data_IF_129044314582
#
_entry.id   IF_129044314582
#
_cell.length_a   1.000
_cell.length_b   1.000
_cell.length_c   1.000
_cell.angle_alpha   90.00
_cell.angle_beta   90.00
_cell.angle_gamma   90.00
#
_symmetry.space_group_name_H-M   'P 1'
#
loop_
_entity.id
_entity.type
_entity.pdbx_description
1 polymer ?
#
# COMPACT_ATOMS: atom_id res chain seq x y z
N UNK A 1 -64.04 -20.56 -24.27
CA UNK A 1 -64.17 -19.12 -24.45
C UNK A 1 -64.48 -18.61 -22.92
N UNK A 2 -63.15 -17.87 -22.72
CA UNK A 2 -62.15 -17.13 -23.06
C UNK A 2 -61.18 -16.89 -21.98
N UNK A 3 -59.84 -17.28 -22.57
CA UNK A 3 -59.12 -17.06 -23.34
C UNK A 3 -58.57 -15.60 -22.67
N UNK A 4 -57.97 -15.11 -22.18
CA UNK A 4 -56.79 -13.78 -22.13
C UNK A 4 -54.96 -14.53 -22.02
N UNK A 5 -54.67 -14.91 -23.23
CA UNK A 5 -53.46 -13.69 -23.86
C UNK A 5 -51.84 -13.49 -23.61
N UNK A 6 -51.63 -14.69 -23.80
CA UNK A 6 -49.90 -14.41 -23.93
C UNK A 6 -49.25 -13.32 -24.73
N UNK A 7 -48.65 -12.39 -24.28
CA UNK A 7 -48.23 -11.14 -24.68
C UNK A 7 -46.43 -11.43 -24.38
N UNK A 8 -46.31 -12.04 -25.64
CA UNK A 8 -44.92 -11.73 -25.75
C UNK A 8 -44.29 -10.41 -25.77
N UNK A 9 -42.93 -10.34 -25.06
CA UNK A 9 -41.96 -9.29 -24.90
C UNK A 9 -40.60 -9.90 -25.54
N UNK A 10 -39.96 -9.80 -26.05
CA UNK A 10 -38.80 -10.26 -26.61
C UNK A 10 -37.86 -9.70 -26.54
N UNK A 11 -36.39 -9.65 -26.78
CA UNK A 11 -35.32 -8.93 -25.84
C UNK A 11 -35.18 -7.85 -26.45
N UNK A 12 -35.05 -7.01 -25.28
CA UNK A 12 -34.20 -5.57 -25.05
C UNK A 12 -33.99 -5.32 -24.09
N UNK A 13 -32.94 -6.18 -23.49
CA UNK A 13 -31.72 -6.13 -22.37
C UNK A 13 -30.47 -5.74 -22.72
N UNK A 14 -30.21 -4.13 -23.15
CA UNK A 14 -28.57 -3.83 -23.89
C UNK A 14 -29.18 -2.43 -23.10
N UNK A 15 -27.88 -2.09 -22.86
CA UNK A 15 -27.50 -0.45 -22.49
C UNK A 15 -27.64 0.39 -21.46
N UNK A 16 -27.66 0.33 -19.96
CA UNK A 16 -26.60 0.97 -19.19
C UNK A 16 -25.74 1.01 -18.11
N UNK A 17 -24.52 1.09 -18.77
CA UNK A 17 -23.28 0.52 -17.97
C UNK A 17 -22.25 1.35 -18.62
N UNK A 18 -22.10 3.05 -18.24
CA UNK A 18 -21.04 3.96 -18.13
C UNK A 18 -21.41 5.30 -17.53
N UNK A 19 -20.51 5.46 -16.84
CA UNK A 19 -20.05 6.86 -16.25
C UNK A 19 -20.32 6.85 -14.71
N UNK A 20 -19.19 6.66 -13.69
CA UNK A 20 -19.33 7.65 -12.49
C UNK A 20 -18.03 7.22 -12.08
N UNK A 21 -16.68 7.25 -12.22
CA UNK A 21 -15.09 7.38 -12.51
C UNK A 21 -14.54 8.62 -13.40
N UNK A 22 -15.13 10.01 -13.54
CA UNK A 22 -14.16 10.73 -14.12
C UNK A 22 -14.54 12.13 -13.68
N UNK A 23 -13.91 12.54 -12.86
CA UNK A 23 -14.25 14.24 -12.32
C UNK A 23 -14.05 14.76 -13.65
N UNK A 24 -15.54 15.75 -14.30
CA UNK A 24 -15.46 17.04 -15.14
C UNK A 24 -16.83 17.64 -14.22
N UNK A 25 -17.30 19.13 -13.99
CA UNK A 25 -18.20 19.47 -13.19
C UNK A 25 -19.41 19.01 -14.32
N UNK A 26 -20.46 19.24 -13.94
CA UNK A 26 -21.82 19.23 -14.84
C UNK A 26 -22.20 20.69 -14.93
N UNK A 27 -22.47 20.91 -16.43
CA UNK A 27 -23.25 22.32 -16.79
C UNK A 27 -24.58 22.30 -16.56
N UNK A 28 -24.54 23.54 -15.91
CA UNK A 28 -26.06 23.69 -15.50
C UNK A 28 -27.06 24.29 -16.82
N UNK A 29 -27.88 23.33 -17.50
CA UNK A 29 -28.60 23.67 -18.19
C UNK A 29 -30.16 24.48 -16.94
N UNK A 30 -30.71 25.86 -17.61
CA UNK A 30 -32.23 26.45 -17.44
C UNK A 30 -32.61 27.75 -18.19
N UNK A 31 -33.74 27.83 -18.65
CA UNK A 31 -34.40 27.44 -19.54
C UNK A 31 -34.62 28.91 -20.40
N UNK A 32 -34.72 28.55 -21.67
CA UNK A 32 -34.84 29.79 -22.91
C UNK A 32 -35.67 30.93 -22.60
N UNK A 33 -35.91 32.52 -22.86
CA UNK A 33 -36.70 32.97 -23.37
C UNK A 33 -36.18 33.93 -24.07
N UNK A 34 -36.92 34.56 -25.82
CA UNK A 34 -36.25 34.93 -26.99
C UNK A 34 -36.46 36.59 -26.47
N UNK A 35 -35.67 37.02 -27.57
CA UNK A 35 -35.52 38.90 -27.92
C UNK A 35 -34.75 39.61 -27.48
N UNK A 36 -34.10 40.45 -28.59
CA UNK A 36 -33.83 41.59 -28.53
C UNK A 36 -32.79 42.46 -28.34
N UNK A 37 -32.03 43.30 -29.03
CA UNK A 37 -31.51 43.96 -29.20
C UNK A 37 -30.65 44.66 -28.59
N UNK A 38 -28.68 44.90 -29.81
CA UNK A 38 -27.70 45.88 -28.92
C UNK A 38 -28.28 47.14 -28.92
N UNK A 39 -27.35 48.23 -28.61
CA UNK A 39 -25.85 48.27 -28.31
C UNK A 39 -25.74 48.77 -26.71
N UNK A 40 -24.48 49.08 -26.06
CA UNK A 40 -23.76 50.13 -24.90
C UNK A 40 -22.84 49.25 -23.91
N UNK A 41 -21.53 49.58 -24.31
CA UNK A 41 -20.73 49.73 -23.54
C UNK A 41 -20.72 49.46 -21.63
N UNK A 42 -20.12 49.41 -20.93
CA UNK A 42 -18.16 49.05 -20.86
C UNK A 42 -18.62 48.08 -19.80
N UNK A 43 -17.14 47.05 -20.09
CA UNK A 43 -16.24 46.80 -18.92
C UNK A 43 -15.33 45.37 -19.08
N UNK A 44 -13.74 45.55 -19.56
CA UNK A 44 -13.13 44.64 -19.11
C UNK A 44 -12.73 43.13 -18.82
N UNK A 45 -12.28 42.75 -19.48
CA UNK A 45 -11.35 40.88 -19.71
C UNK A 45 -11.48 40.53 -20.46
N UNK A 46 -10.27 40.92 -21.30
CA UNK A 46 -9.85 39.56 -22.41
C UNK A 46 -8.36 39.46 -22.12
N UNK A 47 -8.31 37.65 -22.67
CA UNK A 47 -6.92 37.13 -22.73
C UNK A 47 -5.98 37.06 -22.60
N UNK A 48 -4.85 36.91 -22.51
CA UNK A 48 -3.40 36.47 -22.45
C UNK A 48 -3.18 35.43 -22.00
N UNK A 49 -2.48 34.03 -22.01
CA UNK A 49 -1.42 33.80 -23.02
C UNK A 49 0.07 33.66 -22.34
N UNK A 50 0.47 32.26 -21.63
CA UNK A 50 1.67 32.05 -21.32
C UNK A 50 2.29 31.80 -21.98
N UNK A 51 3.65 32.67 -22.46
CA UNK A 51 4.89 32.47 -23.07
C UNK A 51 5.84 32.54 -22.31
N UNK A 52 6.85 31.39 -22.55
CA UNK A 52 7.47 30.61 -21.90
C UNK A 52 8.61 31.97 -21.18
N UNK A 53 9.45 31.46 -20.00
CA UNK A 53 10.73 31.93 -19.48
C UNK A 53 11.58 30.47 -19.46
N UNK A 54 12.56 30.84 -19.87
CA UNK A 54 13.60 29.97 -19.83
C UNK A 54 14.46 30.29 -18.36
N UNK A 55 14.96 29.51 -17.55
CA UNK A 55 16.39 29.68 -16.80
C UNK A 55 16.48 29.77 -15.13
N UNK A 56 17.05 28.87 -14.63
CA UNK A 56 17.19 29.03 -13.17
C UNK A 56 17.27 27.64 -12.48
N UNK A 57 18.19 26.47 -12.70
CA UNK A 57 17.98 25.43 -11.70
C UNK A 57 18.69 26.10 -9.94
N UNK A 58 17.87 25.72 -9.62
CA UNK A 58 17.97 26.18 -7.93
C UNK A 58 17.68 24.45 -6.93
N UNK A 59 18.75 24.48 -6.49
CA UNK A 59 18.78 22.95 -5.45
C UNK A 59 17.52 23.61 -4.60
N UNK A 60 17.12 22.77 -3.91
CA UNK A 60 16.04 21.99 -2.91
C UNK A 60 16.87 22.50 -1.66
N UNK A 61 16.86 23.63 -0.76
CA UNK A 61 16.63 23.81 0.40
C UNK A 61 15.36 24.60 1.12
N UNK A 62 14.89 24.62 2.48
CA UNK A 62 14.86 23.74 3.29
C UNK A 62 13.46 23.20 4.09
N UNK A 63 13.40 22.83 5.24
CA UNK A 63 13.08 22.68 6.48
C UNK A 63 12.13 23.33 7.05
N UNK A 64 10.50 23.63 7.01
CA UNK A 64 10.05 25.14 7.58
C UNK A 64 10.00 24.20 8.88
N UNK A 65 9.68 25.21 10.11
CA UNK A 65 9.81 25.41 11.50
C UNK A 65 8.60 24.07 11.41
N UNK A 66 9.58 23.34 12.79
CA UNK A 66 8.35 22.19 13.53
C UNK A 66 6.68 23.07 13.90
N UNK A 67 5.78 23.07 13.28
CA UNK A 67 4.51 23.72 13.82
C UNK A 67 4.49 23.34 15.28
N UNK A 68 3.89 24.64 16.33
CA UNK A 68 3.87 24.32 17.34
C UNK A 68 2.38 23.76 18.01
N UNK A 69 2.42 22.39 18.02
CA UNK A 69 0.58 21.71 17.59
C UNK A 69 1.06 20.66 16.95
N UNK A 70 -0.19 19.51 17.37
CA UNK A 70 0.08 18.36 17.08
C UNK A 70 -0.13 17.96 15.25
N UNK A 71 0.66 16.78 14.81
CA UNK A 71 0.78 16.64 13.50
C UNK A 71 -0.89 16.36 13.07
N UNK A 72 -0.94 16.73 11.54
CA UNK A 72 -2.45 16.62 11.24
C UNK A 72 -3.01 15.41 11.05
N UNK A 73 -2.20 14.00 11.35
CA UNK A 73 -2.71 12.55 11.65
C UNK A 73 -2.74 12.84 12.93
N UNK A 74 -2.03 12.89 13.73
CA UNK A 74 -2.51 13.29 15.54
C UNK A 74 -3.65 14.22 15.90
N UNK A 75 -4.12 15.23 15.14
CA UNK A 75 -4.90 15.97 15.65
C UNK A 75 -6.51 15.32 14.82
N UNK A 76 -6.21 14.21 14.25
CA UNK A 76 -7.71 13.61 13.86
C UNK A 76 -8.21 12.58 15.30
N UNK A 77 -7.05 12.79 16.20
CA UNK A 77 -7.85 11.89 17.41
C UNK A 77 -8.56 12.49 17.91
N UNK A 78 -8.78 13.51 17.90
CA UNK A 78 -9.92 14.39 18.69
C UNK A 78 -11.29 13.98 17.94
N UNK A 79 -11.32 13.78 17.12
CA UNK A 79 -12.54 13.19 16.20
C UNK A 79 -13.45 12.06 17.31
N UNK A 80 -14.83 11.99 16.88
CA UNK A 80 -15.36 10.91 18.19
C UNK A 80 -15.11 9.67 17.15
N UNK A 81 -15.06 9.78 15.57
CA UNK A 81 -14.64 7.45 15.01
C UNK A 81 -13.50 7.61 15.50
N UNK A 82 -12.13 8.13 15.55
CA UNK A 82 -10.89 7.51 16.14
C UNK A 82 -11.57 7.06 17.57
N UNK A 83 -12.04 8.03 18.63
CA UNK A 83 -12.30 7.67 19.43
C UNK A 83 -13.04 6.82 20.25
N UNK A 84 -14.06 6.70 19.37
CA UNK A 84 -15.03 5.13 19.69
C UNK A 84 -14.24 3.54 19.07
N UNK A 85 -13.65 3.54 17.73
CA UNK A 85 -13.11 2.85 17.63
C UNK A 85 -12.07 1.83 18.21
N UNK A 86 -11.28 3.05 19.15
CA UNK A 86 -10.24 3.07 19.99
C UNK A 86 -11.24 2.13 21.25
N UNK A 87 -12.01 2.75 22.04
CA UNK A 87 -13.11 2.28 22.58
C UNK A 87 -13.38 0.84 22.23
N UNK A 88 -14.14 0.66 21.38
CA UNK A 88 -15.11 -0.40 20.87
C UNK A 88 -13.71 -1.19 20.70
N UNK A 89 -12.95 -1.25 20.09
CA UNK A 89 -11.63 -2.14 19.57
C UNK A 89 -10.97 -2.76 21.56
N UNK A 90 -10.91 -2.02 22.40
CA UNK A 90 -10.17 -2.09 23.53
C UNK A 90 -8.71 -1.55 23.56
N UNK A 91 -8.45 -0.96 22.49
CA UNK A 91 -6.91 0.10 22.56
C UNK A 91 -7.09 1.01 22.87
N UNK A 92 -8.36 1.86 23.29
CA UNK A 92 -8.29 2.92 24.07
C UNK A 92 -7.10 3.23 25.56
N UNK A 93 -7.06 1.92 25.94
CA UNK A 93 -5.90 2.28 27.00
C UNK A 93 -4.31 2.01 27.29
N UNK A 94 -3.70 1.73 26.10
CA UNK A 94 -2.45 2.01 25.00
C UNK A 94 -1.86 3.13 25.23
N UNK A 95 -2.28 4.08 24.49
CA UNK A 95 -1.73 5.47 24.97
C UNK A 95 -1.52 6.08 26.78
N UNK A 96 -2.54 5.81 27.46
CA UNK A 96 -2.17 6.27 29.04
C UNK A 96 -1.18 5.21 29.48
N UNK A 97 -0.89 3.93 29.19
CA UNK A 97 -0.12 3.01 29.35
C UNK A 97 1.14 3.34 29.44
N UNK A 98 1.83 3.79 28.05
CA UNK A 98 3.13 4.36 27.37
C UNK A 98 2.83 5.66 28.29
N UNK A 99 1.94 6.74 28.42
CA UNK A 99 3.06 7.91 28.97
C UNK A 99 2.52 7.97 30.15
N UNK A 100 2.57 6.97 31.17
CA UNK A 100 2.90 6.10 32.21
C UNK A 100 4.77 5.53 32.77
N UNK A 101 4.27 4.61 31.22
CA UNK A 101 6.08 4.20 31.27
C UNK A 101 7.20 4.91 31.21
N UNK A 102 6.26 6.38 30.45
CA UNK A 102 7.79 7.17 29.63
C UNK A 102 8.00 8.68 30.92
N UNK A 103 6.72 8.71 32.11
CA UNK A 103 6.78 9.19 32.66
C UNK A 103 8.12 8.52 34.19
N UNK A 104 8.03 7.44 33.93
CA UNK A 104 8.98 6.84 35.19
C UNK A 104 10.27 6.22 34.09
N UNK A 105 10.45 7.30 33.09
CA UNK A 105 12.30 7.21 32.74
C UNK A 105 12.93 7.93 33.13
N UNK A 106 14.09 7.57 33.40
CA UNK A 106 15.37 8.52 34.15
C UNK A 106 16.77 9.14 33.05
N UNK A 107 16.43 8.26 31.79
CA UNK A 107 17.54 8.45 30.61
C UNK A 107 16.78 8.59 29.38
N UNK A 108 17.71 8.76 28.37
CA UNK A 108 17.61 8.55 26.84
C UNK A 108 17.01 7.07 26.77
N UNK A 109 17.79 6.42 27.12
CA UNK A 109 18.08 4.76 26.97
C UNK A 109 16.92 4.14 27.46
N UNK A 110 16.67 4.49 28.59
CA UNK A 110 15.40 4.15 29.07
C UNK A 110 13.99 4.01 28.23
N UNK A 111 14.19 5.59 28.00
CA UNK A 111 12.61 6.38 27.23
C UNK A 111 12.62 5.02 25.88
N UNK A 112 13.55 4.66 24.84
CA UNK A 112 13.81 4.23 23.87
C UNK A 112 13.63 2.73 24.27
N UNK A 113 14.18 1.46 25.01
CA UNK A 113 13.46 0.48 25.40
C UNK A 113 11.91 0.46 25.60
N UNK A 114 11.36 1.87 26.56
CA UNK A 114 9.80 1.84 26.53
C UNK A 114 9.34 2.42 24.84
N UNK A 115 9.26 2.97 24.05
CA UNK A 115 9.11 3.35 23.12
C UNK A 115 9.33 1.62 21.84
N UNK A 116 10.17 1.42 22.30
CA UNK A 116 10.54 0.10 21.20
C UNK A 116 9.20 -1.25 22.00
N UNK A 117 9.43 -1.60 23.42
CA UNK A 117 8.13 -2.33 23.85
C UNK A 117 6.74 -2.20 23.74
N UNK A 118 6.48 -0.88 24.14
CA UNK A 118 5.34 -0.21 23.72
C UNK A 118 5.11 -0.63 22.26
N UNK A 119 5.79 -0.33 21.31
CA UNK A 119 5.63 -0.08 19.92
C UNK A 119 5.33 -1.77 19.64
N UNK A 120 6.56 -1.99 20.21
CA UNK A 120 6.07 -3.91 19.55
C UNK A 120 5.25 -4.81 19.82
N UNK A 121 4.52 -4.21 21.53
CA UNK A 121 3.50 -4.88 22.13
C UNK A 121 2.09 -4.35 21.27
N UNK A 122 2.21 -3.49 20.55
CA UNK A 122 0.97 -2.32 20.44
C UNK A 122 1.14 -3.60 19.15
N UNK A 123 2.00 -4.01 18.28
CA UNK A 123 1.85 -4.56 16.77
C UNK A 123 1.36 -6.14 17.51
N UNK A 124 1.87 -6.49 18.25
CA UNK A 124 1.42 -7.64 18.59
C UNK A 124 0.21 -8.30 18.87
N UNK A 125 -0.37 -7.16 19.57
CA UNK A 125 -1.78 -7.42 19.92
C UNK A 125 -2.67 -6.73 19.02
N UNK A 126 -2.16 -6.11 17.72
CA UNK A 126 -3.46 -6.26 16.80
C UNK A 126 -3.32 -7.25 15.75
N UNK A 127 -2.03 -8.28 15.63
CA UNK A 127 -1.78 -9.27 15.19
C UNK A 127 -2.74 -10.47 15.71
N UNK A 128 -2.24 -10.02 17.21
CA UNK A 128 -2.96 -11.64 18.17
C UNK A 128 -4.50 -11.51 17.66
N UNK A 129 -5.32 -10.21 17.79
CA UNK A 129 -6.37 -9.49 17.76
C UNK A 129 -6.91 -10.37 16.62
N UNK A 130 -6.81 -10.08 15.33
CA UNK A 130 -6.82 -10.14 14.28
C UNK A 130 -7.10 -11.93 13.91
N UNK A 131 -5.93 -12.45 14.71
CA UNK A 131 -5.86 -13.97 14.69
C UNK A 131 -6.51 -15.04 15.37
N UNK A 132 -7.62 -14.14 16.15
CA UNK A 132 -8.32 -14.56 17.09
C UNK A 132 -7.88 -15.17 18.98
N UNK A 133 -6.72 -14.70 18.85
CA UNK A 133 -5.74 -15.04 19.97
C UNK A 133 -5.87 -13.34 21.14
N UNK A 134 -5.90 -13.56 22.55
CA UNK A 134 -6.11 -12.87 23.33
C UNK A 134 -7.83 -12.30 23.51
N UNK A 135 -7.58 -11.44 24.42
CA UNK A 135 -9.37 -11.44 25.15
C UNK A 135 -10.13 -10.54 24.22
N UNK A 136 -11.34 -10.68 23.36
CA UNK A 136 -11.60 -9.88 22.64
C UNK A 136 -11.54 -8.08 22.73
N UNK A 137 -11.30 -7.58 24.08
CA UNK A 137 -11.49 -6.34 24.50
C UNK A 137 -12.11 -5.16 23.82
N UNK A 138 -13.14 -5.63 23.75
CA UNK A 138 -14.48 -4.95 22.68
C UNK A 138 -15.48 -5.56 21.96
N UNK A 139 -15.76 -5.16 21.00
CA UNK A 139 -17.42 -5.36 20.59
C UNK A 139 -17.06 -5.16 19.03
N UNK A 140 -16.23 -4.31 18.42
CA UNK A 140 -15.52 -4.50 16.51
C UNK A 140 -15.44 -5.78 16.20
N UNK A 141 -15.69 -5.95 15.01
CA UNK A 141 -14.36 -7.14 14.52
C UNK A 141 -13.22 -7.47 14.27
N UNK A 142 -13.18 -8.57 14.65
CA UNK A 142 -11.42 -8.66 14.83
C UNK A 142 -10.38 -8.34 14.16
N UNK A 143 -10.78 -8.73 12.78
CA UNK A 143 -9.53 -7.96 11.34
C UNK A 143 -9.75 -7.04 10.76
N UNK A 144 -10.09 -6.11 11.93
CA UNK A 144 -9.51 -4.16 11.88
C UNK A 144 -8.21 -4.14 11.91
N UNK A 145 -7.69 -3.48 11.01
CA UNK A 145 -6.54 -2.99 10.86
C UNK A 145 -6.57 -1.24 11.67
N UNK A 146 -7.66 -0.92 11.42
CA UNK A 146 -7.92 1.19 12.68
C UNK A 146 -7.23 0.95 14.14
N UNK A 147 -7.27 -0.04 14.94
CA UNK A 147 -7.13 -0.23 16.23
C UNK A 147 -5.92 0.05 16.01
N UNK A 148 -5.00 -0.20 15.47
CA UNK A 148 -3.27 -0.12 15.05
C UNK A 148 -3.05 1.08 14.98
N UNK A 149 -3.59 1.44 13.94
CA UNK A 149 -3.06 3.02 13.29
C UNK A 149 -3.82 3.96 14.42
N UNK A 150 -4.81 3.99 14.84
CA UNK A 150 -5.21 5.20 15.85
C UNK A 150 -4.57 4.81 16.76
N UNK A 151 -4.03 3.58 17.86
CA UNK A 151 -3.41 3.61 19.11
C UNK A 151 -2.07 3.97 18.83
N UNK A 152 -1.13 3.35 17.82
CA UNK A 152 -0.03 4.38 17.34
C UNK A 152 -0.18 5.80 17.43
N UNK A 153 -0.92 6.26 16.56
CA UNK A 153 -0.56 8.19 16.67
C UNK A 153 -1.31 8.90 17.96
N UNK A 154 -1.49 7.70 18.85
CA UNK A 154 -2.08 8.35 20.13
C UNK A 154 -0.49 8.18 21.19
N UNK A 155 -0.19 6.78 20.52
CA UNK A 155 1.45 6.68 20.96
C UNK A 155 1.63 7.70 20.78
N UNK A 156 2.72 8.19 19.59
CA UNK A 156 3.38 9.22 18.91
C UNK A 156 2.71 10.82 19.69
N UNK A 157 1.29 10.79 19.87
CA UNK A 157 1.03 12.23 20.34
C UNK A 157 1.28 11.98 21.68
N UNK A 158 1.41 11.30 22.66
CA UNK A 158 2.18 11.14 24.19
C UNK A 158 3.71 11.29 24.10
N UNK A 159 4.03 10.69 23.05
CA UNK A 159 5.68 10.85 23.27
C UNK A 159 6.45 12.29 22.65
N UNK A 160 5.53 13.06 21.51
CA UNK A 160 5.81 14.10 21.66
C UNK A 160 5.31 15.36 22.61
N UNK A 161 4.11 15.50 23.31
CA UNK A 161 4.17 15.51 24.45
C UNK A 161 4.87 15.52 25.23
N UNK A 162 5.28 14.75 25.88
CA UNK A 162 6.36 14.41 26.88
C UNK A 162 7.48 15.12 27.56
N UNK A 163 7.49 15.72 28.10
CA UNK A 163 8.31 16.82 28.80
C UNK A 163 9.43 15.94 30.13
N UNK A 164 10.73 15.40 29.22
CA UNK A 164 11.35 14.19 30.66
C UNK A 164 12.25 15.09 31.55
N UNK A 165 12.46 14.21 33.02
CA UNK A 165 13.31 15.00 33.80
C UNK A 165 14.75 15.66 33.14
N UNK A 166 15.04 14.44 32.18
CA UNK A 166 16.61 14.66 31.54
C UNK A 166 16.38 15.72 30.65
N UNK A 167 17.49 15.77 30.01
CA UNK A 167 17.94 16.47 29.16
C UNK A 167 17.24 16.12 27.59
N UNK A 168 16.58 16.20 27.13
CA UNK A 168 15.96 15.58 25.61
C UNK A 168 16.32 16.25 24.08
N UNK A 169 16.73 16.79 23.26
CA UNK A 169 16.97 17.47 22.46
C UNK A 169 16.01 16.84 21.16
N UNK A 170 15.44 17.46 20.39
CA UNK A 170 14.64 17.54 19.18
C UNK A 170 14.76 16.09 18.09
N UNK A 171 16.44 15.83 17.78
CA UNK A 171 16.56 14.77 17.21
C UNK A 171 16.87 13.51 18.11
N UNK A 172 16.85 13.82 19.14
CA UNK A 172 16.85 12.55 19.65
C UNK A 172 15.48 12.33 20.57
N UNK A 173 14.47 13.14 20.40
CA UNK A 173 12.83 12.76 19.98
C UNK A 173 12.35 12.33 19.30
N UNK A 174 12.74 12.64 18.20
CA UNK A 174 12.42 12.39 16.58
C UNK A 174 13.07 10.82 16.08
N UNK A 175 14.11 10.99 17.03
CA UNK A 175 15.00 9.13 17.04
C UNK A 175 14.04 8.22 17.85
N UNK A 176 13.55 8.86 18.96
CA UNK A 176 12.91 7.92 19.70
C UNK A 176 11.08 7.55 18.81
N UNK A 177 10.98 8.95 18.14
CA UNK A 177 9.15 8.54 17.45
C UNK A 177 9.53 8.17 16.25
N UNK A 178 10.65 7.89 15.32
CA UNK A 178 11.62 6.65 14.41
C UNK A 178 11.02 5.18 15.07
N UNK A 179 11.64 5.02 16.71
CA UNK A 179 11.83 3.77 17.05
C UNK A 179 10.30 3.10 17.41
N UNK A 180 9.51 4.23 17.46
CA UNK A 180 8.17 3.92 18.04
C UNK A 180 7.20 3.17 16.93
N UNK A 181 7.82 4.13 15.85
CA UNK A 181 6.94 4.15 14.63
C UNK A 181 7.40 2.59 14.04
N UNK A 182 8.66 2.04 13.87
CA UNK A 182 9.04 1.34 13.48
C UNK A 182 8.68 -0.39 14.03
N UNK A 183 8.74 -0.17 15.47
CA UNK A 183 8.59 -1.27 16.50
C UNK A 183 6.78 -1.60 16.43
N UNK A 184 5.96 -0.69 16.11
CA UNK A 184 4.91 -0.71 16.28
C UNK A 184 4.23 -1.05 14.28
N UNK A 185 4.50 -0.83 13.64
CA UNK A 185 4.66 -1.61 11.87
C UNK A 185 4.93 -2.72 11.94
N UNK A 186 5.31 -3.50 12.47
CA UNK A 186 5.81 -4.65 12.59
C UNK A 186 7.07 -5.14 11.52
N UNK A 187 7.62 -3.86 11.35
CA UNK A 187 8.94 -3.61 10.19
C UNK A 187 10.25 -4.37 11.40
N UNK A 188 10.24 -4.27 12.86
CA UNK A 188 11.57 -5.16 13.87
C UNK A 188 10.95 -6.12 14.35
N UNK A 189 9.48 -6.59 14.06
CA UNK A 189 9.24 -8.32 13.73
C UNK A 189 9.62 -8.83 12.89
N UNK A 190 9.88 -8.74 11.55
CA UNK A 190 10.02 -9.32 10.39
C UNK A 190 10.94 -11.01 11.26
N UNK A 191 10.93 -11.81 11.33
CA UNK A 191 11.56 -12.65 11.62
C UNK A 191 10.94 -14.62 10.74
N UNK A 192 11.73 -14.97 10.02
CA UNK A 192 11.53 -16.06 9.30
C UNK A 192 12.58 -17.67 10.06
N UNK A 193 11.97 -18.64 10.07
CA UNK A 193 12.38 -19.51 10.45
C UNK A 193 13.36 -19.90 10.21
N UNK A 194 14.43 -20.26 11.07
CA UNK A 194 15.54 -21.28 10.40
C UNK A 194 15.59 -22.44 9.78
N UNK A 195 16.36 -23.00 9.14
CA UNK A 195 16.48 -24.38 8.26
C UNK A 195 15.33 -24.40 6.80
N UNK A 196 15.49 -25.75 6.41
CA UNK A 196 14.66 -25.68 5.15
C UNK A 196 13.32 -25.98 5.32
N UNK A 197 12.33 -26.25 3.90
CA UNK A 197 10.93 -26.62 4.06
C UNK A 197 10.40 -25.85 4.29
N UNK A 198 10.35 -24.54 4.81
CA UNK A 198 9.10 -23.56 4.63
C UNK A 198 9.77 -22.63 4.15
N UNK A 199 8.85 -21.47 2.52
CA UNK A 199 9.57 -20.86 1.73
C UNK A 199 9.00 -19.56 2.95
N UNK A 200 9.65 -18.39 2.64
CA UNK A 200 9.39 -17.21 3.43
C UNK A 200 9.08 -16.01 2.39
N UNK A 201 8.21 -15.57 2.93
CA UNK A 201 7.37 -14.46 2.00
C UNK A 201 7.04 -13.21 3.09
N UNK A 202 8.01 -12.25 2.30
CA UNK A 202 7.63 -11.23 3.16
C UNK A 202 6.49 -10.19 2.06
N UNK A 203 5.70 -9.81 2.92
CA UNK A 203 4.47 -9.21 2.49
C UNK A 203 4.34 -8.01 3.23
N UNK A 204 4.23 -6.87 2.64
CA UNK A 204 3.71 -5.45 3.58
C UNK A 204 2.33 -5.05 3.00
N UNK A 205 1.88 -4.28 3.90
CA UNK A 205 0.43 -3.28 3.59
C UNK A 205 0.49 -1.88 4.29
N UNK A 206 0.05 -0.98 4.59
CA UNK A 206 -0.45 0.30 4.71
C UNK A 206 -1.54 0.38 5.54
N UNK A 207 -1.18 1.73 6.23
CA UNK A 207 -1.94 2.56 7.32
C UNK A 207 -3.48 2.83 6.38
N UNK A 208 -4.78 3.09 7.09
CA UNK A 208 -5.77 3.78 6.65
C UNK A 208 -5.28 5.05 5.86
N UNK A 209 -5.98 5.51 5.13
CA UNK A 209 -5.87 6.74 4.60
C UNK A 209 -7.44 7.46 3.79
N UNK A 210 -7.23 8.71 2.68
CA UNK A 210 -7.98 9.55 2.71
C UNK A 210 -9.19 9.74 3.70
N UNK A 211 -8.72 9.73 5.06
CA UNK A 211 -9.02 10.10 6.17
C UNK A 211 -10.17 11.04 6.36
N UNK A 212 -10.03 12.39 5.72
CA UNK A 212 -10.62 13.69 5.63
C UNK A 212 -12.01 13.41 4.59
N UNK A 213 -12.01 12.44 3.68
CA UNK A 213 -13.03 11.91 3.16
C UNK A 213 -13.80 11.30 3.88
N UNK A 214 -13.52 10.10 4.73
CA UNK A 214 -14.48 9.32 5.85
C UNK A 214 -13.54 8.79 6.54
N UNK A 215 -13.65 9.44 7.63
CA UNK A 215 -12.74 9.12 9.07
C UNK A 215 -12.55 7.49 9.15
N UNK A 216 -13.83 7.12 8.92
CA UNK A 216 -13.78 5.09 9.71
C UNK A 216 -13.54 4.73 8.71
N UNK A 217 -13.41 4.70 7.32
CA UNK A 217 -12.38 3.57 6.75
C UNK A 217 -10.97 3.30 6.62
N UNK A 218 -10.85 1.71 7.18
CA UNK A 218 -9.77 1.01 7.24
C UNK A 218 -8.88 0.58 5.88
N UNK A 219 -7.86 0.29 6.26
CA UNK A 219 -7.45 -0.31 4.97
C UNK A 219 -7.15 -1.58 4.40
N UNK A 220 -7.38 -2.21 3.85
CA UNK A 220 -7.67 -3.88 3.65
C UNK A 220 -6.42 -4.34 2.93
N UNK A 221 -4.85 -4.01 2.93
CA UNK A 221 -3.68 -4.42 2.56
C UNK A 221 -3.38 -3.99 3.95
N UNK A 222 -3.38 -3.43 5.11
CA UNK A 222 -3.05 -3.57 6.71
C UNK A 222 -3.74 -4.54 7.42
N UNK A 223 -5.09 -4.87 7.16
CA UNK A 223 -5.69 -5.82 7.20
C UNK A 223 -5.58 -7.37 7.20
N UNK A 224 -4.85 -7.01 5.73
CA UNK A 224 -3.98 -8.06 5.49
C UNK A 224 -3.06 -8.81 5.81
N UNK A 225 -2.22 -7.92 6.35
CA UNK A 225 -1.03 -7.84 6.74
C UNK A 225 -0.73 -8.03 7.79
N UNK A 226 -1.83 -7.72 9.05
CA UNK A 226 -1.80 -8.58 10.24
C UNK A 226 -2.58 -9.77 10.04
N UNK A 227 -3.30 -10.33 9.30
CA UNK A 227 -4.16 -11.48 9.09
C UNK A 227 -2.90 -12.49 8.91
N UNK A 228 -2.02 -11.91 8.13
CA UNK A 228 -0.90 -13.36 7.59
C UNK A 228 0.14 -12.78 8.84
N UNK A 229 0.53 -12.08 9.04
CA UNK A 229 1.82 -11.99 10.23
C UNK A 229 2.15 -13.39 10.67
N UNK A 230 3.09 -13.82 10.82
CA UNK A 230 3.50 -15.42 11.38
C UNK A 230 2.96 -16.07 10.96
N UNK A 231 1.97 -16.19 10.04
CA UNK A 231 1.32 -17.70 9.81
C UNK A 231 1.88 -18.34 8.97
N UNK A 232 1.50 -19.68 8.75
CA UNK A 232 1.72 -20.68 8.13
C UNK A 232 0.59 -20.93 6.93
N UNK A 233 1.46 -21.03 5.53
CA UNK A 233 0.27 -20.80 4.30
C UNK A 233 0.42 -22.04 3.58
N UNK A 234 -0.80 -23.03 3.49
CA UNK A 234 -0.07 -24.15 2.76
C UNK A 234 -0.06 -23.97 1.04
N UNK A 235 0.74 -24.67 0.31
CA UNK A 235 0.78 -24.21 -0.81
C UNK A 235 0.51 -25.50 -1.88
N UNK A 236 0.17 -25.35 -2.98
CA UNK A 236 -0.54 -26.13 -4.01
C UNK A 236 0.33 -27.36 -4.16
N UNK A 237 1.55 -27.21 -4.04
CA UNK A 237 2.62 -28.33 -4.28
C UNK A 237 2.57 -29.22 -2.87
N UNK A 238 2.00 -28.85 -1.70
CA UNK A 238 1.47 -29.79 -0.47
C UNK A 238 2.76 -29.10 0.42
N UNK A 239 3.81 -27.73 -0.15
CA UNK A 239 4.50 -27.01 1.07
C UNK A 239 4.38 -26.06 1.83
N UNK A 240 4.54 -25.44 2.53
CA UNK A 240 4.38 -24.27 3.64
C UNK A 240 5.04 -22.95 3.47
N UNK A 241 4.55 -21.77 3.19
CA UNK A 241 4.90 -20.85 3.19
C UNK A 241 4.63 -19.85 4.84
N UNK A 242 5.87 -19.27 5.15
CA UNK A 242 5.54 -18.61 6.28
C UNK A 242 5.46 -17.34 5.93
N UNK A 243 4.50 -16.63 6.06
CA UNK A 243 4.76 -15.02 6.01
C UNK A 243 4.74 -14.17 7.40
N UNK A 244 6.20 -13.24 6.97
CA UNK A 244 5.84 -12.04 7.99
C UNK A 244 5.76 -10.75 7.20
N UNK A 245 4.96 -9.67 7.93
CA UNK A 245 4.46 -8.66 7.49
C UNK A 245 5.09 -7.50 7.73
N UNK A 246 5.02 -6.10 7.25
CA UNK A 246 4.80 -4.93 7.45
C UNK A 246 4.24 -3.82 7.61
N UNK A 247 3.69 -2.88 7.79
CA UNK A 247 2.69 -1.69 7.37
C UNK A 247 3.34 -0.49 7.03
N UNK A 248 3.51 0.18 5.96
CA UNK A 248 3.84 1.55 6.20
C UNK A 248 2.97 2.62 6.29
N UNK A 249 3.84 3.86 6.50
CA UNK A 249 2.71 4.85 6.36
C UNK A 249 2.53 5.20 5.35
N UNK A 250 1.44 6.15 4.86
CA UNK A 250 0.98 6.67 4.12
C UNK A 250 1.22 8.29 3.83
N UNK A 251 2.56 8.62 3.64
CA UNK A 251 3.52 9.59 4.04
C UNK A 251 4.54 9.58 2.84
N UNK A 252 4.57 11.26 2.04
CA UNK A 252 5.91 11.45 1.18
C UNK A 252 6.90 11.91 2.04
N UNK A 253 6.91 12.17 3.32
CA UNK A 253 8.17 12.19 4.05
C UNK A 253 9.12 11.06 3.97
N UNK A 254 7.99 9.90 4.79
CA UNK A 254 8.69 8.42 4.96
C UNK A 254 9.66 7.86 4.30
N UNK A 255 9.21 7.98 2.75
CA UNK A 255 9.29 7.46 1.73
C UNK A 255 10.70 8.19 0.83
N UNK A 256 11.08 9.61 1.33
CA UNK A 256 11.56 10.70 0.37
C UNK A 256 12.99 10.28 2.00
N UNK A 257 12.65 10.06 2.68
CA UNK A 257 13.89 9.43 4.03
C UNK A 257 14.25 8.13 3.42
N UNK A 258 13.93 7.01 2.52
CA UNK A 258 13.79 6.02 2.66
C UNK A 258 13.79 4.84 3.37
N UNK A 259 12.43 5.09 4.19
CA UNK A 259 11.55 3.61 4.62
C UNK A 259 11.80 3.02 4.25
N UNK A 260 11.32 2.74 3.02
CA UNK A 260 11.07 1.27 2.02
C UNK A 260 12.42 0.57 2.11
N UNK A 261 13.50 1.38 1.92
CA UNK A 261 14.56 0.27 1.75
C UNK A 261 15.46 -0.41 2.66
N UNK A 262 15.53 1.26 4.27
CA UNK A 262 15.64 0.32 5.19
C UNK A 262 15.07 -0.78 5.72
N UNK A 263 13.82 -0.81 5.64
CA UNK A 263 12.98 -2.06 6.36
C UNK A 263 13.03 -3.18 5.16
N UNK A 264 13.01 -3.40 3.87
CA UNK A 264 12.43 -4.28 3.08
C UNK A 264 14.38 -4.49 3.04
N UNK A 265 15.17 -4.01 2.78
CA UNK A 265 16.59 -4.24 2.61
C UNK A 265 17.71 -5.56 3.23
N UNK A 266 17.24 -5.84 4.81
CA UNK A 266 18.03 -6.84 5.71
C UNK A 266 17.56 -8.20 5.25
N UNK A 267 16.05 -8.58 3.96
CA UNK A 267 15.01 -9.55 4.29
C UNK A 267 15.34 -10.33 2.92
N UNK A 268 15.64 -9.32 1.79
CA UNK A 268 15.52 -9.60 0.64
C UNK A 268 16.05 -10.71 -0.14
N UNK A 269 17.40 -11.10 0.22
CA UNK A 269 18.12 -12.02 0.49
C UNK A 269 17.91 -13.01 1.00
N UNK A 270 16.68 -13.36 1.82
CA UNK A 270 16.70 -14.18 3.27
C UNK A 270 15.12 -14.81 2.25
N UNK A 271 14.53 -13.94 1.73
CA UNK A 271 12.95 -14.73 1.76
C UNK A 271 13.04 -15.16 -0.37
N UNK A 272 11.94 -15.88 -0.29
CA UNK A 272 11.61 -16.71 -1.41
C UNK A 272 10.23 -16.58 -2.34
N UNK A 273 9.50 -14.81 -1.69
CA UNK A 273 8.86 -13.99 -2.47
C UNK A 273 8.85 -12.76 -1.55
N UNK A 274 8.46 -11.68 -2.13
CA UNK A 274 8.40 -9.98 -1.81
C UNK A 274 6.86 -9.87 -2.77
N UNK A 275 6.07 -9.57 -1.71
CA UNK A 275 4.99 -8.62 -2.58
C UNK A 275 4.42 -7.54 -1.64
N UNK A 276 4.29 -6.79 -2.03
CA UNK A 276 3.91 -5.45 -1.67
C UNK A 276 2.46 -5.04 -2.18
N UNK A 277 1.48 -4.82 -0.66
CA UNK A 277 -0.04 -4.80 -1.22
C UNK A 277 -0.64 -3.92 -0.77
N UNK A 278 -1.48 -3.35 -2.18
CA UNK A 278 -2.08 -1.95 -1.73
C UNK A 278 -3.94 -1.37 -2.03
N UNK A 279 -4.68 -0.64 -1.09
CA UNK A 279 -5.82 -0.62 -1.49
C UNK A 279 -5.95 -0.60 -2.82
N UNK A 280 -6.87 -1.24 -3.82
CA UNK A 280 -6.55 -0.43 -5.42
C UNK A 280 -8.28 0.29 -5.26
N UNK A 281 -8.83 -0.26 -5.91
CA UNK A 281 -10.47 -0.19 -7.10
C UNK A 281 -11.79 -1.05 -6.94
N UNK A 282 -12.81 -0.68 -6.82
CA UNK A 282 -13.99 -1.08 -6.76
C UNK A 282 -13.72 -2.98 -7.42
N UNK A 283 -14.36 -3.55 -6.36
CA UNK A 283 -14.40 -5.39 -6.95
C UNK A 283 -13.50 -6.09 -7.58
N UNK A 284 -12.39 -5.96 -7.82
CA UNK A 284 -11.14 -6.70 -8.76
C UNK A 284 -9.50 -6.67 -7.48
N UNK A 285 -8.85 -7.77 -7.82
CA UNK A 285 -7.50 -7.37 -7.82
C UNK A 285 -6.86 -7.18 -8.81
N UNK A 286 -5.83 -6.13 -8.80
CA UNK A 286 -4.76 -5.69 -9.99
C UNK A 286 -3.44 -6.36 -10.04
N UNK A 287 -2.78 -7.54 -10.60
CA UNK A 287 -1.79 -7.53 -10.76
C UNK A 287 -0.87 -6.55 -11.05
N UNK A 288 0.13 -5.77 -10.40
CA UNK A 288 0.64 -4.52 -11.19
C UNK A 288 1.90 -5.25 -11.85
N UNK A 289 1.68 -4.88 -13.72
CA UNK A 289 3.14 -5.24 -14.30
C UNK A 289 4.29 -4.19 -14.86
N UNK A 290 3.71 -2.76 -14.32
CA UNK A 290 5.00 -2.22 -14.80
C UNK A 290 4.46 -0.62 -13.19
N UNK A 291 5.68 -0.60 -12.42
CA UNK A 291 5.63 0.68 -11.66
C UNK A 291 6.94 1.63 -11.77
N UNK A 292 6.09 3.16 -12.25
CA UNK A 292 6.85 4.33 -12.65
C UNK A 292 7.14 5.09 -11.32
N UNK A 293 8.45 5.78 -12.15
CA UNK A 293 8.93 6.64 -11.53
C UNK A 293 8.77 7.83 -11.15
N UNK A 294 7.12 8.29 -11.08
CA UNK A 294 6.66 9.31 -10.91
C UNK A 294 5.92 9.77 -9.98
N UNK A 295 5.73 10.79 -9.06
CA UNK A 295 4.47 11.13 -7.86
C UNK A 295 3.94 12.19 -8.86
N UNK A 296 2.41 12.24 -8.35
CA UNK A 296 1.21 12.92 -9.01
C UNK A 296 0.80 14.17 -8.09
N UNK A 297 0.74 14.14 -7.34
CA UNK A 297 0.46 15.06 -6.71
C UNK A 297 -0.42 14.85 -5.44
N UNK A 298 -1.11 13.93 -5.24
CA UNK A 298 -2.11 13.70 -4.53
C UNK A 298 -1.66 13.65 -3.38
N UNK A 299 -2.35 14.14 -2.11
CA UNK A 299 -2.49 14.49 -0.39
C UNK A 299 -2.16 13.67 -0.09
N UNK A 300 -0.95 13.03 1.01
CA UNK A 300 -0.83 11.63 1.66
C UNK A 300 -1.76 12.22 3.26
N UNK A 301 -1.54 11.51 4.27
CA UNK A 301 -2.31 11.94 5.61
C UNK A 301 -1.70 13.10 6.26
N UNK A 302 -0.92 13.71 5.86
CA UNK A 302 -0.54 14.58 6.38
C UNK A 302 -0.37 15.85 5.88
N UNK A 303 -1.84 15.67 4.83
CA UNK A 303 -2.25 16.78 3.57
C UNK A 303 -1.15 17.37 2.79
N UNK A 304 0.29 16.44 2.63
CA UNK A 304 1.30 16.66 2.14
C UNK A 304 1.24 16.66 0.69
N UNK A 305 1.46 17.34 -0.34
CA UNK A 305 1.06 17.26 -1.53
C UNK A 305 2.96 16.92 -2.23
N UNK A 306 3.21 16.04 -2.87
CA UNK A 306 4.73 15.84 -4.02
C UNK A 306 4.44 15.44 -5.31
N UNK A 307 4.72 16.01 -6.32
CA UNK A 307 4.60 15.86 -7.52
C UNK A 307 5.90 15.79 -8.40
N UNK A 308 6.89 14.66 -9.19
CA UNK A 308 8.29 14.98 -9.69
C UNK A 308 8.71 13.60 -9.94
N UNK A 309 9.73 13.17 -10.43
CA UNK A 309 10.12 11.96 -10.13
C UNK A 309 10.70 11.30 -8.48
N UNK A 310 10.16 9.96 -8.59
CA UNK A 310 10.11 9.56 -7.48
C UNK A 310 11.78 9.96 -7.01
N UNK A 311 11.64 10.28 -5.50
CA UNK A 311 13.03 10.61 -4.97
C UNK A 311 14.30 9.24 -4.48
N UNK A 312 15.16 8.42 -5.35
CA UNK A 312 15.64 7.24 -4.91
C UNK A 312 16.77 8.07 -5.16
N UNK A 313 18.12 7.04 -4.46
CA UNK A 313 19.66 7.61 -4.20
C UNK A 313 19.71 7.07 -6.08
N UNK A 314 20.82 7.77 -6.38
CA UNK A 314 21.77 8.03 -7.99
C UNK A 314 20.19 7.91 -8.98
N UNK A 315 19.96 8.60 -8.58
CA UNK A 315 18.77 9.17 -9.84
C UNK A 315 18.96 8.55 -11.57
N UNK A 316 20.70 9.39 -11.67
CA UNK A 316 21.20 9.49 -13.00
C UNK A 316 21.25 8.17 -13.63
N UNK A 317 20.97 7.20 -12.89
CA UNK A 317 21.27 5.51 -12.91
C UNK A 317 19.49 4.96 -12.98
N UNK A 318 18.55 5.62 -12.32
CA UNK A 318 17.51 4.98 -12.17
C UNK A 318 16.41 4.84 -13.51
N UNK A 319 15.91 3.44 -13.61
CA UNK A 319 14.93 3.48 -14.33
C UNK A 319 13.88 3.82 -14.40
N UNK A 320 12.98 4.53 -15.25
CA UNK A 320 11.07 4.80 -15.69
C UNK A 320 10.25 3.95 -15.12
N UNK A 321 10.69 2.96 -15.19
CA UNK A 321 9.97 1.85 -15.22
C UNK A 321 10.30 0.36 -14.14
N UNK A 322 9.78 0.42 -13.21
CA UNK A 322 9.91 -1.30 -12.76
C UNK A 322 9.17 -2.27 -13.10
N UNK A 323 9.98 -3.76 -13.51
CA UNK A 323 8.79 -5.01 -13.82
C UNK A 323 8.66 -5.65 -12.65
N UNK A 324 7.34 -6.12 -12.37
CA UNK A 324 7.31 -6.99 -11.45
C UNK A 324 7.83 -8.77 -12.18
N UNK A 325 8.10 -9.49 -11.36
CA UNK A 325 8.54 -10.87 -11.47
C UNK A 325 7.75 -12.11 -10.79
N UNK A 326 6.42 -11.70 -10.33
CA UNK A 326 5.16 -11.95 -9.34
C UNK A 326 4.85 -13.40 -10.68
N UNK A 327 4.37 -14.60 -10.45
CA UNK A 327 3.96 -15.77 -11.28
C UNK A 327 2.32 -15.01 -11.48
N UNK A 328 2.91 -14.41 -12.50
CA UNK A 328 0.96 -13.75 -13.17
C UNK A 328 0.36 -14.87 -13.60
N UNK A 329 0.47 -15.26 -14.56
CA UNK A 329 0.38 -16.81 -15.47
C UNK A 329 -0.85 -17.50 -14.13
N UNK A 330 0.30 -17.92 -13.32
CA UNK A 330 -0.22 -19.08 -12.15
C UNK A 330 -1.40 -18.04 -11.41
N UNK A 331 -1.21 -16.70 -11.06
CA UNK A 331 -1.90 -15.86 -10.21
C UNK A 331 -3.48 -15.56 -10.51
N UNK A 332 -3.28 -15.32 -11.88
CA UNK A 332 -4.71 -14.50 -12.90
C UNK A 332 -5.46 -16.29 -13.54
N UNK A 333 -4.76 -17.09 -13.60
CA UNK A 333 -5.85 -18.94 -13.85
C UNK A 333 -5.90 -19.01 -12.91
N UNK A 334 -5.61 -18.68 -11.22
CA UNK A 334 -6.07 -19.46 -10.07
C UNK A 334 -7.45 -19.04 -10.01
N UNK A 335 -8.53 -19.82 -8.95
CA UNK A 335 -9.64 -19.52 -8.34
C UNK A 335 -9.01 -18.93 -6.96
N UNK A 336 -8.82 -18.07 -6.60
CA UNK A 336 -8.20 -17.35 -5.53
C UNK A 336 -9.56 -17.15 -4.37
N UNK A 337 -10.68 -16.31 -5.13
CA UNK A 337 -11.25 -15.80 -4.17
C UNK A 337 -12.78 -15.47 -5.23
N UNK A 338 -13.54 -15.05 -4.36
CA UNK A 338 -15.25 -13.95 -4.94
C UNK A 338 -14.49 -13.04 -5.89
N UNK A 339 -13.33 -12.01 -5.80
CA UNK A 339 -13.11 -10.99 -7.02
C UNK A 339 -12.27 -11.73 -7.77
N UNK A 340 -12.34 -11.19 -9.18
CA UNK A 340 -11.68 -11.40 -10.13
C UNK A 340 -9.72 -10.99 -10.11
N UNK A 341 -9.03 -11.65 -10.69
CA UNK A 341 -7.51 -10.70 -10.51
C UNK A 341 -7.17 -10.66 -12.20
N UNK A 342 -6.58 -9.43 -12.47
CA UNK A 342 -6.60 -8.94 -13.27
C UNK A 342 -5.07 -8.67 -13.58
N UNK A 343 -4.00 -9.15 -14.47
CA UNK A 343 -2.79 -8.44 -15.39
C UNK A 343 -3.11 -7.35 -15.55
N UNK A 344 -2.62 -6.68 -14.38
CA UNK A 344 -2.61 -4.78 -14.67
C UNK A 344 -1.71 -4.35 -15.89
N UNK A 345 -1.47 -4.10 -16.99
CA UNK A 345 -0.62 -3.86 -18.30
C UNK A 345 -0.55 -2.28 -18.12
N UNK A 346 -1.53 -2.15 -17.92
CA UNK A 346 -1.83 -0.40 -18.85
C UNK A 346 -0.74 0.92 -17.31
N UNK A 347 -0.08 1.20 -18.47
CA UNK A 347 0.63 2.71 -17.87
C UNK A 347 0.06 4.15 -18.64
N UNK A 348 0.35 5.17 -17.96
CA UNK A 348 0.57 6.72 -18.56
C UNK A 348 1.94 7.29 -18.85
N UNK A 349 2.76 7.47 -19.66
CA UNK A 349 3.80 7.51 -19.97
C UNK A 349 4.00 9.61 -21.15
N UNK A 350 4.89 9.46 -20.75
CA UNK A 350 5.42 10.70 -21.73
C UNK A 350 6.34 9.83 -22.88
N UNK A 351 5.74 10.03 -24.34
CA UNK A 351 6.71 9.15 -25.23
C UNK A 351 8.45 9.81 -25.53
N UNK A 352 8.91 9.25 -25.86
CA UNK A 352 10.20 9.40 -26.87
C UNK A 352 10.19 10.84 -27.07
N UNK A 353 11.09 12.03 -27.20
CA UNK A 353 10.66 13.36 -28.12
C UNK A 353 9.64 13.96 -26.82
N UNK A 354 9.42 14.02 -25.98
CA UNK A 354 8.12 14.56 -25.22
C UNK A 354 6.87 14.28 -25.67
N UNK A 355 6.34 15.43 -25.37
CA UNK A 355 5.14 15.59 -25.63
C UNK A 355 3.83 15.88 -24.29
N UNK A 356 2.53 15.62 -24.38
CA UNK A 356 1.34 14.99 -23.51
C UNK A 356 1.53 13.74 -22.85
N UNK A 357 1.25 13.52 -21.60
CA UNK A 357 1.19 12.10 -21.62
C UNK A 357 0.25 11.12 -22.03
N UNK A 358 0.39 9.82 -22.86
CA UNK A 358 -0.85 9.26 -23.10
C UNK A 358 -0.75 7.69 -22.26
N UNK A 359 -1.87 6.93 -22.45
CA UNK A 359 -2.16 6.10 -21.93
C UNK A 359 -1.50 4.86 -22.95
N UNK A 360 -1.01 3.84 -22.20
CA UNK A 360 -0.94 2.72 -22.90
C UNK A 360 -1.55 1.24 -21.87
N UNK A 361 -2.43 0.38 -23.23
CA UNK A 361 -2.97 -0.23 -22.39
C UNK A 361 -1.99 -1.70 -22.09
N UNK A 362 -0.57 -1.66 -23.10
CA UNK A 362 0.30 -3.23 -22.82
C UNK A 362 1.39 -3.00 -22.52
N UNK A 363 1.63 -1.59 -21.50
CA UNK A 363 3.10 -1.37 -21.31
C UNK A 363 4.10 -0.05 -21.50
N UNK A 364 4.63 0.11 -21.19
CA UNK A 364 5.08 1.42 -21.73
C UNK A 364 6.24 1.01 -23.20
N UNK A 365 6.19 2.42 -23.79
CA UNK A 365 7.18 2.06 -25.15
C UNK A 365 8.45 2.31 -24.73
N UNK A 366 9.43 1.76 -25.02
CA UNK A 366 10.74 1.81 -25.02
C UNK A 366 11.66 2.93 -24.74
N UNK A 367 12.53 3.70 -23.61
CA UNK A 367 12.93 4.68 -23.79
C UNK A 367 11.71 5.94 -23.41
N UNK A 368 10.62 5.22 -23.23
CA UNK A 368 9.88 6.48 -22.28
C UNK A 368 9.76 6.87 -20.78
N UNK A 369 9.09 8.21 -20.29
CA UNK A 369 9.51 8.74 -19.53
C UNK A 369 7.63 8.27 -18.54
N UNK A 370 8.16 7.83 -17.38
CA UNK A 370 7.06 7.52 -16.67
C UNK A 370 6.08 8.73 -15.96
N UNK A 371 4.52 8.85 -15.74
CA UNK A 371 3.81 9.59 -15.03
C UNK A 371 3.13 8.79 -14.59
N UNK A 372 2.20 7.47 -14.92
CA UNK A 372 2.12 6.89 -13.85
C UNK A 372 2.48 4.74 -14.26
N UNK A 373 2.48 4.21 -13.42
CA UNK A 373 2.03 2.69 -13.46
C UNK A 373 1.07 2.51 -13.08
N UNK A 374 0.94 1.12 -13.34
CA UNK A 374 -0.48 0.37 -13.21
C UNK A 374 -1.50 0.95 -12.10
N UNK A 375 -1.00 0.64 -11.05
CA UNK A 375 -1.33 0.97 -9.97
C UNK A 375 -1.21 2.28 -9.38
N UNK A 376 -1.05 3.65 -10.88
CA UNK A 376 -0.87 4.80 -10.20
C UNK A 376 0.38 5.61 -10.48
N UNK A 377 0.26 6.83 -10.15
CA UNK A 377 1.31 7.39 -9.45
C UNK A 377 1.53 8.11 -7.87
N UNK A 378 0.23 7.37 -7.51
CA UNK A 378 0.55 7.45 -5.62
C UNK A 378 1.59 6.69 -4.94
N UNK A 379 1.89 6.51 -3.56
CA UNK A 379 2.59 5.65 -2.71
C UNK A 379 2.43 4.45 -2.99
N UNK A 380 1.02 3.83 -3.47
CA UNK A 380 0.92 2.20 -3.97
C UNK A 380 2.19 1.92 -4.58
N UNK A 381 1.98 3.15 -6.09
CA UNK A 381 2.88 2.93 -7.12
C UNK A 381 4.93 3.20 -6.33
N UNK A 382 4.47 4.21 -5.74
CA UNK A 382 5.93 3.74 -5.34
C UNK A 382 6.35 3.01 -4.27
N UNK A 383 6.06 2.33 -3.67
CA UNK A 383 6.33 1.28 -2.60
C UNK A 383 6.76 0.07 -3.75
N UNK A 384 5.62 -0.08 -5.04
CA UNK A 384 6.38 -1.35 -6.05
C UNK A 384 7.68 -0.85 -6.62
N UNK A 385 7.75 -0.07 -6.80
CA UNK A 385 9.02 0.67 -7.50
C UNK A 385 9.94 0.66 -7.13
N UNK A 386 10.19 1.01 -5.54
CA UNK A 386 11.01 1.37 -4.83
C UNK A 386 11.72 -0.13 -4.14
N UNK A 387 10.70 -0.84 -4.13
CA UNK A 387 10.47 -2.45 -3.44
C UNK A 387 11.68 -3.32 -4.98
N UNK A 388 10.61 -3.18 -5.48
CA UNK A 388 11.42 -3.85 -7.19
C UNK A 388 13.05 -2.64 -7.43
N UNK A 389 12.86 -2.15 -7.44
CA UNK A 389 14.29 -1.48 -7.45
C UNK A 389 15.06 -1.74 -6.92
N UNK A 390 15.40 -1.72 -5.17
CA UNK A 390 15.77 -2.16 -4.28
C UNK A 390 16.50 -4.07 -4.56
N UNK A 391 15.27 -4.64 -5.27
CA UNK A 391 15.78 -5.93 -5.39
C UNK A 391 16.96 -6.16 -6.48
N UNK A 392 16.11 -5.66 -7.59
CA UNK A 392 17.41 -5.54 -8.98
C UNK A 392 18.76 -4.93 -8.71
N UNK A 393 18.70 -4.03 -7.69
CA UNK A 393 20.31 -3.21 -7.39
C UNK A 393 21.04 -4.01 -6.26
N UNK A 394 20.35 -5.25 -5.52
CA UNK A 394 20.52 -6.30 -5.04
C UNK A 394 21.26 -7.32 -5.98
N UNK A 395 20.80 -7.38 -7.24
CA UNK A 395 21.00 -8.24 -8.14
C UNK A 395 20.49 -9.64 -8.12
N UNK A 396 19.27 -9.33 -6.87
CA UNK A 396 18.13 -10.39 -6.78
C UNK A 396 17.35 -10.78 -7.87
N UNK A 397 17.49 -10.51 -9.26
CA UNK A 397 16.54 -11.07 -10.08
C UNK A 397 15.67 -12.01 -10.06
N UNK A 398 16.04 -12.91 -9.42
CA UNK A 398 15.53 -14.02 -8.80
C UNK A 398 14.67 -14.59 -8.13
N UNK A 399 14.15 -13.73 -7.42
CA UNK A 399 13.48 -13.41 -5.98
C UNK A 399 11.86 -12.41 -6.98
N UNK A 400 11.43 -13.09 -7.24
CA UNK A 400 10.19 -13.22 -7.03
C UNK A 400 9.65 -12.14 -6.74
N UNK A 401 8.92 -11.08 -7.03
CA UNK A 401 8.35 -10.03 -6.34
C UNK A 401 7.84 -8.97 -7.29
N UNK A 402 6.69 -8.30 -6.32
CA UNK A 402 5.65 -7.16 -6.97
C UNK A 402 4.85 -6.54 -6.17
N UNK A 403 3.43 -6.41 -6.73
CA UNK A 403 2.82 -5.64 -6.33
C UNK A 403 1.10 -5.79 -6.55
N UNK A 404 0.75 -5.94 -5.89
CA UNK A 404 -0.96 -6.42 -5.87
C UNK A 404 -1.70 -5.32 -5.10
N UNK A 405 -2.77 -4.68 -5.90
CA UNK A 405 -4.11 -4.07 -5.67
C UNK A 405 -4.42 -5.06 -5.10
N UNK A 406 -5.44 -4.53 -3.74
CA UNK A 406 -6.96 -5.21 -3.79
C UNK A 406 -7.93 -4.34 -3.87
N UNK A 407 -9.39 -4.86 -4.10
CA UNK A 407 -10.84 -4.45 -3.56
C UNK A 407 -10.63 -3.30 -3.01
N UNK A 408 -11.16 -2.25 -2.64
CA UNK A 408 -11.71 -1.44 -1.95
C UNK A 408 -12.64 -2.16 -0.80
N UNK A 409 -12.40 -1.31 0.66
CA UNK A 409 -13.32 -1.56 1.40
C UNK A 409 -15.22 -0.96 1.11
N UNK A 410 -15.69 -1.35 1.51
CA UNK A 410 -16.94 -0.61 1.12
C UNK A 410 -18.28 -1.33 2.52
N UNK A 411 -18.82 -0.06 3.24
CA UNK A 411 -20.14 -0.06 4.16
C UNK A 411 -20.97 -0.59 3.02
N UNK A 412 -22.14 -1.04 3.68
CA UNK A 412 -23.16 -1.34 2.92
C UNK A 412 -24.53 0.18 2.53
N UNK A 413 -24.89 0.00 1.75
CA UNK A 413 -25.82 0.72 1.00
C UNK A 413 -26.58 1.34 2.48
N UNK A 414 -26.66 3.05 2.60
CA UNK A 414 -26.95 3.70 3.21
C UNK A 414 -26.57 3.84 5.04
N UNK A 415 -25.08 3.03 4.94
CA UNK A 415 -24.61 3.75 6.08
C UNK A 415 -23.90 4.91 6.18
N UNK A 416 -24.00 5.49 6.63
CA UNK A 416 -24.17 7.29 6.95
C UNK A 416 -23.25 7.35 8.32
N UNK A 417 -23.04 7.20 9.23
CA UNK A 417 -22.74 7.23 10.72
C UNK A 417 -22.16 5.79 11.26
N UNK A 418 -22.44 4.70 11.00
CA UNK A 418 -21.88 3.36 12.27
C UNK A 418 -20.48 3.16 11.48
N UNK A 419 -19.41 3.20 12.11
CA UNK A 419 -18.18 2.74 11.88
C UNK A 419 -17.70 1.41 11.44
N UNK A 420 -18.64 0.31 12.06
CA UNK A 420 -18.88 -1.04 11.49
C UNK A 420 -20.26 -1.22 10.70
N UNK A 421 -20.61 -2.16 9.65
CA UNK A 421 -21.18 -3.02 9.66
C UNK A 421 -20.69 -4.26 9.01
N UNK A 422 -22.19 -4.84 8.43
CA UNK A 422 -21.95 -6.58 8.44
C UNK A 422 -21.24 -6.58 7.06
N UNK A 423 -21.55 -6.06 6.04
CA UNK A 423 -21.44 -5.31 4.49
C UNK A 423 -19.81 -5.42 4.38
N UNK A 424 -18.96 -4.06 5.18
CA UNK A 424 -17.62 -4.29 5.35
C UNK A 424 -17.02 -5.03 6.18
N UNK A 425 -17.42 -6.04 7.17
CA UNK A 425 -16.30 -7.02 7.95
C UNK A 425 -16.68 -8.15 7.40
N UNK A 426 -17.93 -8.83 6.49
CA UNK A 426 -17.91 -9.32 4.98
C UNK A 426 -17.19 -9.25 3.86
N UNK A 427 -17.08 -8.18 3.29
CA UNK A 427 -15.50 -7.81 2.49
C UNK A 427 -14.74 -7.79 2.82
N UNK A 428 -13.76 -7.44 4.49
CA UNK A 428 -12.55 -7.20 4.51
C UNK A 428 -12.28 -8.72 4.51
N UNK A 429 -12.78 -9.40 5.23
CA UNK A 429 -12.70 -11.19 5.57
C UNK A 429 -12.30 -11.48 3.80
N UNK A 430 -13.48 -11.57 2.98
CA UNK A 430 -13.28 -11.82 1.98
C UNK A 430 -11.95 -11.59 1.60
N UNK A 431 -11.60 -10.46 1.02
CA UNK A 431 -10.63 -9.54 0.45
C UNK A 431 -9.09 -10.12 0.93
N UNK A 432 -9.47 -10.19 2.64
CA UNK A 432 -7.85 -10.50 3.26
C UNK A 432 -7.92 -12.21 3.15
N UNK A 433 -8.63 -13.23 3.04
CA UNK A 433 -8.93 -14.49 2.86
C UNK A 433 -8.70 -14.61 1.29
N UNK A 434 -8.79 -13.72 0.49
CA UNK A 434 -8.61 -14.20 -1.16
C UNK A 434 -6.42 -13.31 -1.35
N UNK A 435 -6.39 -12.64 -0.94
CA UNK A 435 -4.88 -12.00 -0.58
C UNK A 435 -3.75 -13.35 -0.04
N UNK A 436 -4.07 -14.16 1.50
CA UNK A 436 -3.92 -15.52 1.55
C UNK A 436 -3.80 -15.99 0.21
N UNK A 437 -4.77 -16.74 -0.21
CA UNK A 437 -4.98 -17.76 -1.60
C UNK A 437 -3.80 -17.31 -2.62
N UNK A 438 -4.00 -15.47 -3.04
CA UNK A 438 -3.19 -15.22 -3.93
C UNK A 438 -1.67 -15.61 -3.59
N UNK A 439 -0.69 -15.36 -2.59
CA UNK A 439 0.34 -15.61 -1.90
C UNK A 439 0.67 -17.09 -1.84
N UNK A 440 -0.48 -18.20 -1.42
CA UNK A 440 0.06 -19.36 -1.69
C UNK A 440 -0.05 -19.72 -3.25
N UNK A 441 -0.54 -19.32 -4.22
CA UNK A 441 -0.38 -19.43 -5.31
C UNK A 441 1.17 -18.99 -5.90
N UNK A 442 1.29 -17.74 -5.28
CA UNK A 442 2.26 -17.42 -5.82
C UNK A 442 3.75 -17.59 -5.33
N UNK A 443 3.95 -18.38 -3.78
CA UNK A 443 4.80 -19.38 -3.42
C UNK A 443 4.53 -20.76 -4.02
N UNK A 444 3.64 -21.41 -4.32
CA UNK A 444 3.56 -22.59 -4.55
C UNK A 444 4.69 -22.37 -6.67
N UNK A 445 4.19 -21.23 -6.80
CA UNK A 445 4.86 -21.32 -8.45
C UNK A 445 6.07 -21.14 -8.13
N UNK A 446 7.57 -20.41 -6.86
CA UNK A 446 8.35 -19.96 -7.04
C UNK A 446 9.03 -21.60 -7.11
N UNK A 447 8.15 -22.24 -6.22
CA UNK A 447 9.06 -23.40 -5.69
C UNK A 447 9.15 -24.65 -7.13
N UNK A 448 8.78 -24.16 -8.21
CA UNK A 448 8.31 -25.23 -9.40
C UNK A 448 9.54 -24.80 -10.25
N UNK A 449 9.87 -23.50 -10.16
CA UNK A 449 10.80 -22.82 -10.95
C UNK A 449 12.08 -23.04 -10.71
N UNK A 450 12.07 -23.34 -9.19
CA UNK A 450 13.78 -23.57 -8.47
C UNK A 450 13.89 -25.19 -8.59
N UNK A 451 13.18 -26.04 -8.51
CA UNK A 451 13.21 -27.18 -8.93
C UNK A 451 13.51 -27.65 -10.63
N UNK A 452 12.91 -26.85 -11.39
CA UNK A 452 13.69 -27.34 -13.04
C UNK A 452 14.94 -26.52 -12.85
N UNK A 453 15.35 -25.47 -12.39
CA UNK A 453 16.55 -25.02 -12.34
C UNK A 453 17.82 -25.58 -11.70
N UNK A 454 17.37 -26.34 -10.56
CA UNK A 454 18.69 -27.95 -10.36
C UNK A 454 18.25 -28.91 -10.98
N UNK A 455 17.41 -29.43 -11.36
CA UNK A 455 17.22 -30.71 -12.37
C UNK A 455 18.10 -30.63 -13.60
N UNK A 456 17.95 -29.08 -14.27
CA UNK A 456 19.09 -28.94 -15.38
C UNK A 456 20.24 -28.56 -15.11
N UNK A 457 20.82 -28.45 -14.02
CA UNK A 457 22.48 -27.97 -13.60
C UNK A 457 22.50 -29.37 -13.28
N UNK A 458 22.06 -30.05 -12.60
CA UNK A 458 22.11 -31.31 -12.17
C UNK A 458 22.08 -32.28 -13.56
N UNK A 459 21.74 -31.76 -14.73
CA UNK A 459 21.75 -32.51 -16.26
C UNK A 459 22.97 -32.31 -16.79
N UNK A 460 23.36 -31.06 -16.36
CA UNK A 460 24.68 -30.34 -17.58
C UNK A 460 25.70 -31.05 -16.93
N UNK A 461 25.30 -30.94 -15.56
CA UNK A 461 26.72 -31.82 -14.74
C UNK A 461 27.12 -33.05 -14.53
N UNK A 462 26.22 -33.42 -15.31
CA UNK A 462 26.21 -35.27 -15.86
C UNK A 462 26.61 -35.43 -16.91
N UNK A 463 26.44 -34.42 -17.76
CA UNK A 463 26.36 -34.43 -19.55
C UNK A 463 28.10 -34.03 -19.28
N UNK A 464 28.42 -32.90 -18.12
CA UNK A 464 29.93 -32.86 -18.66
C UNK A 464 31.03 -33.73 -18.21
N UNK A 465 30.11 -34.15 -17.03
CA UNK A 465 31.20 -35.82 -16.51
C UNK A 465 31.40 -36.68 -17.71
N UNK A 466 29.95 -37.19 -18.35
CA UNK A 466 30.17 -38.07 -19.59
C UNK A 466 31.08 -37.78 -20.42
N UNK A 467 30.98 -36.32 -20.56
CA UNK A 467 31.96 -36.26 -21.90
C UNK A 467 33.48 -36.49 -21.88
N UNK A 468 33.74 -35.39 -19.80
CA UNK A 468 35.63 -35.76 -19.82
C UNK A 468 35.77 -37.56 -19.33
N UNK A 469 34.73 -38.45 -19.26
CA UNK A 469 34.80 -39.95 -19.63
C UNK A 469 34.92 -40.57 -20.88
N UNK A 470 34.54 -39.65 -21.69
CA UNK A 470 34.64 -40.32 -23.07
C UNK A 470 35.66 -39.73 -23.98
N UNK A 471 36.00 -38.77 -23.59
CA UNK A 471 37.56 -37.75 -24.02
C UNK A 471 38.92 -38.61 -23.23
N UNK A 472 38.66 -39.29 -22.57
CA UNK A 472 39.89 -40.53 -21.72
C UNK A 472 40.49 -42.20 -22.44
N UNK A 473 39.63 -42.56 -23.07
CA UNK A 473 39.91 -43.84 -23.47
C UNK A 473 39.81 -43.88 -25.13
#
# INVERSE_FOLDING_TARGET
>A
MPRIRTAALGPALAALVASLALGAPPASAAPGAAAGAAPGATASGAAAGWAGAEGGAGEPAAEGPATEGPAVEEARLDRDVPREILRRSGFAGEAPRFAGALRGTGSYAAAERVAVRHGAALWRRAVDRVQGRGPAGGDLARDDDRPLYWARLALTRELRAWQPRFRLTEEARARLLDRLESASRGQDAIRFPHGRGVRRVLLTGFDPFTLDRDIRIGNPSGAAALALDGTLVRTADGGWARVETAVFPVRWRDFADGTVERVLRPHLARVDLLTTVSQGRVGRFDLERFNGAWRGGFPDNENVSSTGPVPVADPGSTPQWTVTSLPYGAITAAATGPFPVYDNTQVTEVPVGGGAPVVRADGPSPGSHSRAGGGGDYLSNEIAYRATLLRDRLGLAGLPGGHLHTPVLRFGAGNTDEVEDPELVRNREAITAQVRAVVAVAAGATGKAGKVREAGAAGEATEAREAAGAAGR
#
